data_IF_021248289278
#
_entry.id   IF_021248289278
#
_cell.length_a   1.000
_cell.length_b   1.000
_cell.length_c   1.000
_cell.angle_alpha   90.00
_cell.angle_beta   90.00
_cell.angle_gamma   90.00
#
_symmetry.space_group_name_H-M   'P 1'
#
loop_
_entity.id
_entity.type
_entity.pdbx_description
1 polymer ?
#
# COMPACT_ATOMS: atom_id res chain seq x y z
N UNK A 1 23.80 21.73 -22.82
CA UNK A 1 24.58 21.82 -24.07
C UNK A 1 26.02 22.13 -24.43
N UNK A 2 26.72 21.40 -24.93
CA UNK A 2 28.02 21.31 -24.76
C UNK A 2 28.33 22.20 -25.76
N UNK A 3 28.94 23.75 -25.84
CA UNK A 3 29.38 24.49 -26.66
C UNK A 3 30.41 23.81 -27.24
N UNK A 4 30.29 23.87 -29.00
CA UNK A 4 31.19 23.64 -30.22
C UNK A 4 32.50 24.33 -30.27
N UNK A 5 32.14 25.95 -29.65
CA UNK A 5 33.09 27.63 -30.47
C UNK A 5 32.47 27.37 -31.88
N UNK A 6 33.70 28.08 -32.50
CA UNK A 6 33.18 28.38 -33.77
C UNK A 6 34.03 27.91 -34.82
N UNK A 7 33.19 27.26 -35.60
CA UNK A 7 33.75 26.42 -36.71
C UNK A 7 34.05 27.54 -38.07
N UNK A 8 35.26 27.69 -38.55
CA UNK A 8 35.45 28.29 -39.98
C UNK A 8 35.27 27.22 -41.14
N UNK A 9 35.37 27.75 -42.39
CA UNK A 9 34.97 26.71 -43.49
C UNK A 9 36.96 26.07 -43.51
N UNK A 10 36.65 24.80 -44.01
CA UNK A 10 38.02 24.22 -44.21
C UNK A 10 38.25 23.39 -43.06
N UNK A 11 38.05 24.07 -41.50
CA UNK A 11 38.64 23.54 -40.18
C UNK A 11 37.43 22.70 -39.28
N UNK A 12 37.75 21.84 -38.88
CA UNK A 12 37.21 20.39 -37.97
C UNK A 12 37.81 20.33 -36.74
N UNK A 13 37.26 19.44 -36.05
CA UNK A 13 38.25 18.76 -34.59
C UNK A 13 38.82 17.72 -35.22
N UNK A 14 39.95 17.68 -34.53
CA UNK A 14 41.23 17.06 -34.99
C UNK A 14 40.87 15.15 -34.34
N UNK A 15 40.21 15.35 -33.08
CA UNK A 15 40.52 13.96 -32.42
C UNK A 15 38.74 14.47 -31.61
N UNK A 16 38.13 12.78 -31.23
CA UNK A 16 37.23 12.80 -30.58
C UNK A 16 36.47 13.43 -29.29
N UNK A 17 35.97 14.45 -29.33
CA UNK A 17 35.47 14.87 -27.84
C UNK A 17 34.26 14.48 -26.78
N UNK A 18 33.69 14.62 -26.19
CA UNK A 18 32.89 14.13 -25.51
C UNK A 18 31.85 15.01 -24.91
N UNK A 19 30.42 14.64 -25.71
CA UNK A 19 29.55 15.65 -25.84
C UNK A 19 28.10 15.65 -24.58
N UNK A 20 28.36 14.73 -24.00
CA UNK A 20 27.38 14.13 -23.26
C UNK A 20 27.67 12.59 -22.28
N UNK A 21 26.97 12.85 -21.37
CA UNK A 21 26.51 11.18 -20.41
C UNK A 21 24.76 10.81 -19.87
N UNK A 22 24.65 9.37 -20.28
CA UNK A 22 23.30 9.28 -19.82
C UNK A 22 23.52 8.38 -18.64
N UNK A 23 23.07 9.07 -17.35
CA UNK A 23 22.81 8.62 -16.52
C UNK A 23 21.15 7.40 -16.25
N UNK A 24 21.77 6.25 -16.58
CA UNK A 24 20.45 5.25 -16.66
C UNK A 24 19.87 5.45 -15.42
N UNK A 25 20.51 5.66 -14.31
CA UNK A 25 19.48 5.15 -12.61
C UNK A 25 18.54 6.27 -12.61
N UNK A 26 18.36 7.65 -13.44
CA UNK A 26 16.96 8.38 -13.85
C UNK A 26 16.44 7.84 -14.60
N UNK A 27 16.38 6.91 -15.12
CA UNK A 27 15.46 6.22 -16.42
C UNK A 27 14.29 4.83 -15.87
N UNK A 28 13.24 5.57 -15.44
CA UNK A 28 12.41 4.57 -15.52
C UNK A 28 11.15 4.27 -16.33
N UNK A 29 11.28 3.14 -16.83
CA UNK A 29 11.02 2.79 -18.19
C UNK A 29 8.98 2.24 -17.98
N UNK A 30 8.53 1.97 -18.92
CA UNK A 30 7.22 1.98 -18.56
C UNK A 30 7.15 -0.26 -18.26
N UNK A 31 8.42 -1.04 -18.66
CA UNK A 31 8.19 -2.41 -18.52
C UNK A 31 10.03 -2.71 -18.22
N UNK A 32 9.84 -3.43 -17.00
CA UNK A 32 11.60 -4.05 -16.58
C UNK A 32 12.47 -4.86 -17.67
N UNK A 33 13.66 -4.92 -17.26
CA UNK A 33 14.47 -5.62 -17.87
C UNK A 33 14.73 -5.21 -19.30
N UNK A 34 15.51 -6.30 -20.19
CA UNK A 34 16.00 -4.93 -21.62
C UNK A 34 15.40 -3.99 -21.78
N UNK A 35 15.78 -2.66 -22.15
CA UNK A 35 15.29 -1.80 -22.87
C UNK A 35 15.82 -0.83 -24.03
N UNK A 36 15.17 -1.03 -24.96
CA UNK A 36 15.66 -0.18 -26.23
C UNK A 36 16.15 1.18 -26.20
N UNK A 37 16.97 1.98 -25.67
CA UNK A 37 17.21 3.60 -25.81
C UNK A 37 17.67 4.18 -27.77
N UNK A 38 16.97 4.99 -28.02
CA UNK A 38 16.99 6.07 -28.85
C UNK A 38 17.92 6.67 -28.31
N UNK A 39 19.19 7.16 -29.03
CA UNK A 39 19.62 8.48 -28.11
C UNK A 39 19.59 9.44 -29.85
N UNK A 40 19.01 10.95 -29.19
CA UNK A 40 19.26 12.03 -30.23
C UNK A 40 20.48 12.85 -30.04
N UNK A 41 20.83 12.84 -31.06
CA UNK A 41 21.89 14.24 -30.85
C UNK A 41 21.92 15.43 -31.92
N UNK A 42 21.99 16.31 -31.31
CA UNK A 42 21.80 17.18 -32.44
C UNK A 42 22.90 18.23 -32.35
N UNK A 43 23.27 18.75 -33.50
CA UNK A 43 24.26 20.18 -33.63
C UNK A 43 22.98 21.09 -34.38
N UNK A 44 23.60 22.16 -33.52
CA UNK A 44 22.50 23.07 -33.47
C UNK A 44 23.26 24.54 -33.63
N UNK A 45 22.34 25.54 -35.01
CA UNK A 45 23.05 26.61 -35.00
C UNK A 45 22.73 27.64 -33.71
N UNK A 46 23.29 28.01 -32.43
CA UNK A 46 23.60 28.72 -31.42
C UNK A 46 22.80 30.11 -31.74
N UNK A 47 22.91 30.42 -33.19
CA UNK A 47 22.10 32.22 -33.61
C UNK A 47 20.71 31.99 -34.07
N UNK A 48 20.88 30.59 -34.23
CA UNK A 48 19.47 30.20 -35.04
C UNK A 48 18.81 28.78 -33.97
N UNK A 49 18.62 29.09 -32.92
CA UNK A 49 18.11 27.97 -32.15
C UNK A 49 17.09 27.42 -31.99
N UNK A 50 16.89 26.17 -32.59
CA UNK A 50 15.98 25.59 -32.55
C UNK A 50 14.79 25.17 -31.84
N UNK A 51 13.44 25.43 -32.17
CA UNK A 51 12.47 24.97 -30.82
C UNK A 51 12.69 23.70 -30.57
N UNK A 52 13.00 23.17 -29.55
CA UNK A 52 12.90 21.68 -29.32
C UNK A 52 12.27 21.39 -27.96
N UNK A 53 10.69 21.02 -28.36
CA UNK A 53 9.80 20.47 -27.56
C UNK A 53 9.69 19.30 -27.06
N UNK A 54 9.65 18.56 -26.04
CA UNK A 54 10.01 17.40 -25.40
C UNK A 54 10.79 16.73 -26.12
N UNK A 55 11.79 16.89 -26.44
CA UNK A 55 12.92 15.79 -27.22
C UNK A 55 12.67 16.24 -29.04
N UNK A 56 11.00 16.55 -29.15
CA UNK A 56 10.93 16.78 -30.97
C UNK A 56 11.43 18.44 -31.40
N UNK A 57 11.65 18.49 -32.61
CA UNK A 57 11.96 19.24 -33.17
C UNK A 57 10.96 19.44 -34.65
N UNK A 58 10.70 20.26 -35.43
CA UNK A 58 10.15 20.63 -36.86
C UNK A 58 11.10 20.14 -37.65
N UNK A 59 11.31 19.70 -38.71
CA UNK A 59 11.72 19.24 -39.77
C UNK A 59 12.16 20.74 -41.07
N UNK A 60 11.13 21.69 -40.55
CA UNK A 60 11.54 22.85 -41.01
C UNK A 60 12.12 23.96 -40.54
N UNK A 61 12.77 23.45 -38.83
CA UNK A 61 13.45 24.33 -37.95
C UNK A 61 14.83 24.37 -38.57
N UNK A 62 15.53 25.68 -39.66
CA UNK A 62 16.82 25.79 -40.22
C UNK A 62 18.31 25.94 -38.75
N UNK A 63 17.26 26.20 -37.48
CA UNK A 63 18.54 25.88 -36.79
C UNK A 63 18.75 24.78 -36.33
N UNK A 64 18.12 23.45 -37.21
CA UNK A 64 19.37 22.24 -37.09
C UNK A 64 20.08 21.90 -38.00
N UNK A 65 21.61 21.59 -37.54
CA UNK A 65 22.59 21.64 -38.98
C UNK A 65 22.50 20.03 -39.17
N UNK A 66 22.45 19.26 -37.90
CA UNK A 66 22.53 17.76 -37.89
C UNK A 66 21.84 16.99 -36.90
N UNK A 67 21.19 16.09 -37.58
CA UNK A 67 21.08 14.65 -36.19
C UNK A 67 21.66 13.68 -36.67
N UNK A 68 21.92 13.20 -35.29
CA UNK A 68 22.85 11.95 -34.82
C UNK A 68 21.93 10.97 -34.31
N UNK A 69 21.53 10.01 -34.88
CA UNK A 69 20.33 8.96 -34.44
C UNK A 69 21.16 7.79 -33.74
N UNK A 70 21.91 7.25 -32.05
CA UNK A 70 22.51 6.20 -31.90
C UNK A 70 21.42 5.14 -30.99
N UNK A 71 21.50 3.90 -31.13
CA UNK A 71 20.16 2.84 -30.19
C UNK A 71 21.58 2.71 -29.39
N UNK A 72 21.22 2.79 -28.13
CA UNK A 72 21.75 1.83 -26.92
C UNK A 72 21.14 0.80 -26.42
N UNK A 73 21.10 -0.11 -25.77
CA UNK A 73 20.28 -1.18 -24.31
C UNK A 73 20.91 -0.54 -23.32
N UNK A 74 20.02 -0.76 -22.30
CA UNK A 74 19.89 -1.09 -20.90
C UNK A 74 18.89 -1.98 -20.31
N UNK A 75 19.64 -2.75 -19.49
CA UNK A 75 18.88 -3.32 -18.28
C UNK A 75 18.15 -2.64 -17.10
N UNK A 76 16.87 -2.51 -16.93
CA UNK A 76 16.51 -1.71 -16.11
C UNK A 76 15.85 -3.41 -14.95
N UNK A 77 16.78 -3.44 -13.58
CA UNK A 77 15.85 -4.27 -12.56
C UNK A 77 14.74 -3.65 -11.82
N UNK A 78 13.65 -4.53 -11.47
CA UNK A 78 12.31 -4.51 -11.16
C UNK A 78 11.63 -4.27 -12.53
N UNK A 79 9.91 -3.61 -11.97
CA UNK A 79 8.88 -3.76 -12.92
C UNK A 79 8.46 -2.08 -13.14
N UNK A 80 8.89 -1.96 -14.31
CA UNK A 80 8.77 -0.66 -15.18
C UNK A 80 7.40 0.16 -14.03
N UNK A 81 7.07 1.15 -14.90
CA UNK A 81 5.60 2.10 -14.28
C UNK A 81 4.34 1.96 -14.58
N UNK A 82 4.29 1.03 -16.02
CA UNK A 82 3.47 0.30 -16.13
C UNK A 82 2.96 -1.00 -15.17
N UNK A 83 3.97 -2.13 -15.09
CA UNK A 83 3.92 -3.14 -14.37
C UNK A 83 3.30 -3.11 -13.20
N UNK A 84 4.34 -1.85 -11.94
CA UNK A 84 3.85 -1.19 -11.13
C UNK A 84 2.71 -1.12 -11.22
N UNK A 85 2.04 -0.35 -11.92
CA UNK A 85 -0.05 0.63 -11.96
C UNK A 85 -0.67 -0.72 -11.97
N UNK A 86 -0.35 -1.99 -12.46
CA UNK A 86 -0.96 -3.06 -12.95
C UNK A 86 -0.86 -3.35 -11.75
N UNK A 87 0.04 -4.13 -11.20
CA UNK A 87 0.44 -4.67 -9.98
C UNK A 87 -0.32 -4.06 -8.72
N UNK A 88 -0.42 -2.61 -8.86
CA UNK A 88 -0.75 -1.33 -7.72
C UNK A 88 -2.51 -2.19 -7.69
N UNK A 89 -3.22 -1.91 -8.90
CA UNK A 89 -4.67 -2.70 -9.27
C UNK A 89 -4.78 -3.91 -8.88
N UNK A 90 -4.10 -5.22 -9.34
CA UNK A 90 -4.18 -6.27 -9.09
C UNK A 90 -4.00 -6.64 -7.26
N UNK A 91 -3.05 -5.99 -6.41
CA UNK A 91 -2.50 -6.05 -4.71
C UNK A 91 -4.04 -5.48 -4.50
N UNK A 92 -4.60 -4.29 -4.87
CA UNK A 92 -5.86 -4.03 -3.84
C UNK A 92 -6.97 -4.97 -4.75
N UNK A 93 -6.93 -5.79 -5.49
CA UNK A 93 -7.79 -6.36 -5.12
C UNK A 93 -7.59 -7.78 -4.56
N UNK A 94 -6.46 -8.11 -4.38
CA UNK A 94 -6.33 -9.04 -3.18
C UNK A 94 -6.65 -8.33 -1.83
N UNK A 95 -6.53 -7.11 -1.46
CA UNK A 95 -6.63 -6.35 -0.31
C UNK A 95 -8.35 -6.57 -0.08
N UNK A 96 -9.11 -6.58 -1.22
CA UNK A 96 -10.70 -6.95 -1.17
C UNK A 96 -10.75 -8.35 -0.35
N UNK A 97 -10.06 -8.76 -1.10
CA UNK A 97 -10.70 -10.48 -0.99
C UNK A 97 -10.08 -10.34 0.99
N UNK A 98 -9.07 -10.03 1.45
CA UNK A 98 -8.49 -10.39 2.62
C UNK A 98 -9.48 -9.49 3.67
N UNK A 99 -9.88 -8.11 3.22
CA UNK A 99 -11.38 -7.73 4.08
C UNK A 99 -12.37 -8.56 3.96
N UNK A 100 -12.45 -9.15 2.95
CA UNK A 100 -14.11 -9.73 3.02
C UNK A 100 -14.01 -11.04 3.97
N UNK A 101 -12.43 -11.87 3.92
CA UNK A 101 -12.20 -13.14 4.43
C UNK A 101 -12.38 -12.67 5.81
N UNK A 102 -11.71 -11.73 6.44
CA UNK A 102 -12.32 -11.10 7.52
C UNK A 102 -13.91 -10.91 7.92
N UNK A 103 -14.64 -10.54 7.07
CA UNK A 103 -15.59 -9.81 7.36
C UNK A 103 -16.83 -11.45 7.62
N UNK A 104 -16.30 -12.19 6.96
CA UNK A 104 -16.78 -13.68 6.72
C UNK A 104 -16.30 -14.34 7.50
N UNK A 105 -15.62 -14.15 9.06
CA UNK A 105 -15.06 -14.85 9.74
C UNK A 105 -15.78 -15.62 10.65
N UNK A 106 -17.18 -15.39 10.77
CA UNK A 106 -18.26 -16.05 11.80
C UNK A 106 -18.94 -16.66 10.73
N UNK A 107 -19.05 -16.87 9.52
CA UNK A 107 -19.49 -16.97 8.79
C UNK A 107 -20.86 -16.33 7.76
N UNK A 108 -21.01 -15.18 8.35
CA UNK A 108 -21.79 -14.00 7.56
C UNK A 108 -21.47 -12.96 7.50
N UNK A 109 -21.91 -12.55 6.46
CA UNK A 109 -21.30 -10.47 6.14
C UNK A 109 -22.35 -9.57 6.38
N UNK A 110 -22.29 -9.05 7.27
CA UNK A 110 -23.32 -7.78 8.29
C UNK A 110 -23.09 -6.70 6.90
N UNK A 111 -24.42 -5.95 6.69
CA UNK A 111 -24.06 -4.81 5.93
C UNK A 111 -23.40 -3.94 6.38
N UNK A 112 -22.85 -3.49 7.55
CA UNK A 112 -22.11 -2.26 7.84
C UNK A 112 -20.57 -2.95 7.59
N UNK A 113 -19.87 -3.92 7.57
CA UNK A 113 -18.88 -4.08 7.09
C UNK A 113 -18.65 -4.18 5.66
N UNK A 114 -19.55 -5.01 4.96
CA UNK A 114 -20.01 -4.77 3.65
C UNK A 114 -19.76 -3.29 2.71
N UNK A 115 -20.45 -2.56 4.02
CA UNK A 115 -20.27 -0.80 3.20
C UNK A 115 -19.00 -0.34 3.77
N UNK A 116 -18.18 -0.70 4.89
CA UNK A 116 -17.04 -0.18 4.56
C UNK A 116 -15.61 -1.12 3.48
N UNK A 117 -15.90 -1.95 3.20
CA UNK A 117 -15.15 -2.50 1.93
C UNK A 117 -15.54 -1.08 0.63
N UNK A 118 -16.90 -1.43 0.82
CA UNK A 118 -17.57 -0.33 -0.61
C UNK A 118 -17.18 1.33 -0.03
N UNK A 119 -17.07 1.49 0.81
CA UNK A 119 -16.27 2.80 1.40
C UNK A 119 -15.16 2.92 0.66
N UNK A 120 -14.02 2.24 1.03
CA UNK A 120 -12.69 1.78 0.91
C UNK A 120 -12.35 2.05 -0.54
N UNK A 121 -13.10 1.04 -1.44
CA UNK A 121 -13.29 0.98 -2.84
C UNK A 121 -13.39 2.57 -2.83
N UNK A 122 -14.49 3.10 -2.81
CA UNK A 122 -14.88 4.91 -3.42
C UNK A 122 -13.70 5.46 -3.25
N UNK A 123 -12.94 5.41 -2.17
CA UNK A 123 -11.73 6.53 -1.25
C UNK A 123 -10.67 5.84 -1.99
N UNK A 124 -10.65 4.32 -2.52
CA UNK A 124 -8.94 3.95 -3.35
C UNK A 124 -9.14 4.69 -4.91
N UNK A 125 -10.08 4.94 -5.62
CA UNK A 125 -10.65 5.21 -7.05
C UNK A 125 -10.84 6.55 -7.17
N UNK A 126 -11.06 7.62 -5.57
CA UNK A 126 -11.19 8.90 -5.58
C UNK A 126 -10.19 9.68 -6.41
N UNK A 127 -9.04 9.61 -6.20
CA UNK A 127 -7.89 10.32 -6.79
C UNK A 127 -8.30 10.29 -8.91
N UNK A 128 -8.51 9.43 -9.21
CA UNK A 128 -8.96 9.30 -10.69
C UNK A 128 -10.37 9.65 -11.13
N UNK A 129 -10.17 9.87 -12.43
CA UNK A 129 -11.34 10.33 -13.33
C UNK A 129 -11.52 9.70 -14.69
N UNK A 130 -12.65 9.65 -14.83
CA UNK A 130 -13.15 9.53 -16.53
C UNK A 130 -13.11 7.93 -16.83
N UNK A 131 -12.55 7.00 -17.83
CA UNK A 131 -12.14 5.76 -18.11
C UNK A 131 -11.48 4.97 -17.08
N UNK A 132 -10.55 5.93 -16.32
CA UNK A 132 -9.72 5.07 -15.71
C UNK A 132 -10.39 4.64 -14.44
N UNK A 133 -11.29 5.63 -13.66
CA UNK A 133 -12.10 5.41 -12.17
C UNK A 133 -13.02 4.59 -12.87
N UNK A 134 -13.85 4.14 -13.57
CA UNK A 134 -14.79 3.36 -14.32
C UNK A 134 -14.18 2.15 -14.27
N UNK A 135 -13.07 1.78 -15.05
CA UNK A 135 -12.39 0.91 -15.07
C UNK A 135 -11.96 0.25 -13.42
N UNK A 136 -11.50 1.11 -12.55
CA UNK A 136 -10.78 0.01 -11.10
C UNK A 136 -11.92 0.02 -10.49
N UNK A 137 -13.30 1.12 -10.82
CA UNK A 137 -14.67 0.56 -10.21
C UNK A 137 -14.90 -0.59 -10.54
N UNK A 138 -15.04 -0.87 -11.43
CA UNK A 138 -15.47 -2.09 -12.02
C UNK A 138 -14.83 -3.57 -11.47
N UNK A 139 -13.45 -3.48 -11.52
CA UNK A 139 -12.53 -4.41 -11.17
C UNK A 139 -12.52 -4.43 -9.66
N UNK A 140 -12.67 -3.41 -8.67
CA UNK A 140 -12.75 -3.57 -7.46
C UNK A 140 -14.29 -4.23 -7.40
N UNK A 141 -15.37 -3.96 -7.73
CA UNK A 141 -16.35 -4.39 -7.22
C UNK A 141 -16.49 -5.60 -8.13
N UNK A 142 -16.09 -6.20 -8.81
CA UNK A 142 -16.24 -7.66 -9.56
C UNK A 142 -15.38 -8.19 -8.17
N UNK A 143 -14.09 -7.74 -7.89
CA UNK A 143 -13.17 -8.42 -6.44
C UNK A 143 -14.02 -8.75 -5.25
N UNK A 144 -15.06 -7.99 -5.07
CA UNK A 144 -16.20 -7.43 -3.94
C UNK A 144 -16.95 -8.57 -3.99
N UNK A 145 -17.24 -8.67 -5.42
CA UNK A 145 -18.22 -9.65 -5.67
C UNK A 145 -18.04 -11.55 -5.66
N UNK A 146 -16.83 -11.48 -6.39
CA UNK A 146 -16.01 -13.03 -6.17
C UNK A 146 -15.70 -13.28 -4.97
N UNK A 147 -15.03 -12.21 -4.10
CA UNK A 147 -14.89 -13.11 -2.57
C UNK A 147 -16.00 -13.35 -1.97
N UNK A 148 -17.16 -12.97 -1.94
CA UNK A 148 -17.85 -13.22 -0.85
C UNK A 148 -18.77 -14.24 -1.72
N UNK A 149 -18.82 -14.70 -3.03
CA UNK A 149 -18.76 -15.99 -3.32
C UNK A 149 -18.31 -17.18 -2.96
N UNK A 150 -16.71 -16.71 -3.10
CA UNK A 150 -15.80 -18.05 -3.16
C UNK A 150 -15.93 -17.87 -1.03
N UNK A 151 -16.12 -16.70 -0.21
CA UNK A 151 -16.27 -17.25 1.15
C UNK A 151 -17.43 -17.97 1.37
N UNK A 152 -18.60 -17.23 0.68
CA UNK A 152 -19.97 -18.29 1.08
C UNK A 152 -19.68 -20.10 0.88
N UNK A 153 -18.59 -20.08 -0.49
CA UNK A 153 -18.67 -21.61 -0.47
C UNK A 153 -17.57 -22.17 -0.43
N UNK A 154 -17.03 -21.80 0.91
CA UNK A 154 -15.67 -21.88 1.03
C UNK A 154 -14.37 -22.07 0.63
N UNK A 155 -14.25 -21.55 -0.49
CA UNK A 155 -13.10 -21.62 -1.70
C UNK A 155 -12.08 -20.53 -1.29
N UNK A 156 -12.47 -19.43 -0.80
CA UNK A 156 -11.85 -17.97 -0.48
C UNK A 156 -10.68 -18.38 0.09
N UNK A 157 -9.44 -18.92 -0.47
CA UNK A 157 -7.98 -19.03 0.32
C UNK A 157 -7.45 -17.69 0.55
N UNK A 158 -7.49 -17.81 2.33
CA UNK A 158 -6.57 -16.39 2.69
C UNK A 158 -5.11 -16.59 2.69
N UNK A 159 -4.97 -17.85 2.23
CA UNK A 159 -2.67 -17.74 2.07
C UNK A 159 -2.68 -17.86 1.12
N UNK A 160 -3.16 -18.24 -0.11
CA UNK A 160 -2.92 -17.97 -1.55
C UNK A 160 -3.00 -16.53 -1.71
N UNK A 161 -4.25 -15.53 -1.17
CA UNK A 161 -4.48 -14.00 -1.30
C UNK A 161 -3.01 -13.68 -0.65
N UNK A 162 -2.72 -13.96 0.19
CA UNK A 162 -1.81 -13.35 1.31
C UNK A 162 -0.20 -13.62 0.81
N UNK A 163 -0.31 -14.37 -0.43
CA UNK A 163 1.32 -14.95 -1.00
C UNK A 163 1.20 -13.88 -1.80
N UNK A 164 0.03 -13.82 -2.85
CA UNK A 164 -0.23 -13.11 -4.38
C UNK A 164 -0.05 -11.91 -3.41
N UNK A 165 -0.23 -11.35 -2.40
CA UNK A 165 -0.26 -9.71 -2.10
C UNK A 165 1.06 -9.45 -1.53
N UNK A 166 1.83 -10.51 -1.00
CA UNK A 166 3.30 -10.39 -0.86
C UNK A 166 4.37 -10.32 -2.36
N UNK A 167 3.72 -11.04 -3.44
CA UNK A 167 4.61 -11.05 -4.42
C UNK A 167 4.25 -9.61 -5.19
N UNK A 168 3.06 -9.18 -5.05
CA UNK A 168 2.50 -7.78 -5.92
C UNK A 168 2.65 -6.41 -5.22
N UNK A 169 3.01 -6.58 -4.12
CA UNK A 169 2.29 -5.44 -3.10
C UNK A 169 3.68 -4.66 -2.74
N UNK A 170 4.13 -3.77 -2.64
CA UNK A 170 5.10 -2.77 -1.96
C UNK A 170 4.44 -2.66 -0.40
N UNK A 171 5.45 -2.44 0.86
CA UNK A 171 4.77 -1.91 2.00
C UNK A 171 4.14 -1.21 2.59
N UNK A 172 3.84 0.10 1.63
CA UNK A 172 2.42 0.49 2.09
C UNK A 172 0.90 0.11 1.58
N UNK A 173 1.14 -0.59 0.56
CA UNK A 173 -0.40 -2.04 0.15
C UNK A 173 -0.41 -2.72 1.00
N UNK A 174 0.12 -3.11 1.52
CA UNK A 174 0.21 -4.23 2.93
C UNK A 174 -0.04 -3.47 4.42
N UNK A 175 0.04 -2.60 4.53
CA UNK A 175 -0.38 -1.49 5.81
C UNK A 175 -2.01 -0.93 5.34
N UNK A 176 -2.32 -1.01 3.62
CA UNK A 176 -3.57 -0.44 3.54
C UNK A 176 -4.27 -1.91 3.79
N UNK A 177 -3.67 -3.05 3.58
CA UNK A 177 -4.22 -4.16 3.61
C UNK A 177 -4.92 -4.31 4.80
N UNK A 178 -4.38 -4.37 5.92
CA UNK A 178 -4.62 -4.67 7.30
C UNK A 178 -5.52 -3.56 7.84
N UNK A 179 -5.32 -2.13 7.62
CA UNK A 179 -5.92 -1.23 8.00
C UNK A 179 -7.62 -1.25 7.63
N UNK A 180 -7.63 -1.63 6.30
CA UNK A 180 -8.98 -2.04 5.48
C UNK A 180 -9.45 -3.52 6.66
N UNK A 181 -8.88 -4.18 7.11
CA UNK A 181 -9.59 -5.44 7.35
C UNK A 181 -9.62 -4.85 8.82
N UNK A 182 -8.81 -4.02 9.92
CA UNK A 182 -9.38 -3.22 11.12
C UNK A 182 -10.43 -2.29 10.99
N UNK A 183 -10.89 -1.82 9.63
CA UNK A 183 -12.21 -0.96 9.34
C UNK A 183 -13.35 -1.70 9.01
N UNK A 184 -12.94 -2.96 8.61
CA UNK A 184 -14.32 -3.93 8.42
C UNK A 184 -14.42 -4.79 9.85
N UNK A 185 -13.89 -4.82 10.73
CA UNK A 185 -13.93 -5.72 12.14
C UNK A 185 -14.43 -3.97 12.96
N UNK A 186 -14.57 -3.13 12.74
CA UNK A 186 -14.54 -1.73 13.38
C UNK A 186 -16.40 -1.52 12.81
N UNK A 187 -16.54 -1.98 11.72
CA UNK A 187 -17.85 -1.82 10.86
C UNK A 187 -18.81 -1.69 11.58
N UNK A 188 -19.35 -2.52 12.73
CA UNK A 188 -20.16 -2.95 13.11
C UNK A 188 -20.21 -2.16 14.53
N UNK A 189 -19.36 -2.18 15.24
CA UNK A 189 -18.92 -1.56 16.32
C UNK A 189 -18.61 -2.29 17.23
N UNK A 190 -18.54 -3.86 16.77
CA UNK A 190 -18.20 -5.04 17.45
C UNK A 190 -17.11 -6.20 17.50
N UNK A 191 -15.98 -6.22 18.00
CA UNK A 191 -14.97 -6.72 17.65
C UNK A 191 -14.94 -8.45 18.56
N UNK A 192 -14.76 -9.55 16.93
CA UNK A 192 -14.78 -10.80 17.19
C UNK A 192 -13.28 -11.51 17.19
N UNK A 193 -13.59 -12.60 18.14
CA UNK A 193 -12.25 -13.46 18.35
C UNK A 193 -11.33 -14.15 17.07
N UNK A 194 -12.84 -14.46 16.29
CA UNK A 194 -12.30 -14.80 15.28
C UNK A 194 -11.86 -14.02 13.81
N UNK A 195 -12.31 -13.18 13.74
CA UNK A 195 -11.89 -11.78 13.45
C UNK A 195 -10.27 -11.10 13.47
N UNK A 196 -10.13 -10.78 14.59
CA UNK A 196 -8.74 -10.68 15.72
C UNK A 196 -7.62 -11.40 15.26
N UNK A 197 -8.20 -13.03 15.34
CA UNK A 197 -6.81 -13.96 15.08
C UNK A 197 -7.11 -13.68 13.57
N UNK A 198 -8.07 -13.89 12.47
CA UNK A 198 -7.80 -13.74 11.08
C UNK A 198 -6.71 -12.37 10.69
N UNK A 199 -6.96 -10.81 11.38
CA UNK A 199 -6.15 -9.94 11.04
C UNK A 199 -4.71 -10.26 11.46
N UNK A 200 -4.53 -11.23 12.76
CA UNK A 200 -3.39 -11.18 13.12
C UNK A 200 -2.58 -12.56 12.10
N UNK A 201 -3.27 -13.84 11.54
CA UNK A 201 -2.34 -14.12 10.82
C UNK A 201 -2.61 -13.37 9.14
N UNK A 202 -3.32 -12.87 8.74
CA UNK A 202 -2.97 -12.31 7.67
C UNK A 202 -1.56 -11.13 7.95
N UNK A 203 -1.66 -10.76 8.89
CA UNK A 203 -0.34 -9.37 9.05
C UNK A 203 0.69 -10.07 9.01
N UNK A 204 0.74 -11.72 10.19
CA UNK A 204 2.23 -12.56 10.48
C UNK A 204 2.66 -12.91 8.61
N UNK A 205 1.41 -12.92 8.02
CA UNK A 205 1.88 -13.79 6.60
C UNK A 205 2.69 -12.48 5.77
N UNK A 206 2.00 -11.68 5.99
CA UNK A 206 2.58 -10.24 4.80
C UNK A 206 4.06 -9.81 5.49
N UNK A 207 4.61 -10.43 6.89
CA UNK A 207 6.03 -9.58 7.20
C UNK A 207 5.56 -8.39 7.81
N UNK A 208 4.38 -8.35 8.50
CA UNK A 208 4.30 -6.93 8.55
C UNK A 208 5.12 -6.55 10.38
N UNK A 209 5.29 -5.33 10.57
CA UNK A 209 5.78 -5.06 11.96
C UNK A 209 4.52 -5.28 13.06
N UNK A 210 4.50 -6.13 13.62
CA UNK A 210 3.52 -6.48 14.95
C UNK A 210 3.37 -5.06 15.62
N UNK A 211 4.18 -4.13 16.30
CA UNK A 211 4.59 -3.00 16.57
C UNK A 211 3.25 -1.55 16.10
N UNK A 212 3.66 -1.58 14.86
CA UNK A 212 2.98 -0.81 13.81
C UNK A 212 1.58 -1.55 13.81
N UNK A 213 1.49 -2.84 13.90
CA UNK A 213 -0.27 -3.27 13.62
C UNK A 213 -0.78 -3.14 15.09
N UNK A 214 0.33 -3.41 16.24
CA UNK A 214 -0.82 -2.58 17.55
C UNK A 214 -0.95 -1.11 17.55
N UNK A 215 -0.57 -0.37 16.71
CA UNK A 215 -0.66 1.31 16.68
C UNK A 215 -2.08 1.19 16.05
N UNK A 216 -2.50 0.37 14.79
CA UNK A 216 -3.07 0.72 13.91
C UNK A 216 -4.40 0.11 14.34
N UNK A 217 -4.28 -1.35 14.95
CA UNK A 217 -5.82 -2.11 15.98
C UNK A 217 -6.25 -0.70 17.13
N UNK A 218 -4.83 -0.12 17.51
CA UNK A 218 -5.33 0.70 19.05
C UNK A 218 -6.30 1.90 18.32
N UNK A 219 -5.94 2.41 17.28
CA UNK A 219 -6.72 3.43 16.84
C UNK A 219 -7.71 3.64 16.42
N UNK A 220 -8.53 1.73 15.85
CA UNK A 220 -9.70 1.29 15.93
C UNK A 220 -10.91 1.15 16.66
N UNK A 221 -9.86 0.44 17.85
CA UNK A 221 -10.28 -0.08 18.88
C UNK A 221 -10.77 1.34 19.91
N UNK A 222 -10.82 2.11 19.82
CA UNK A 222 -10.91 3.70 20.76
C UNK A 222 -12.41 3.65 20.33
N UNK A 223 -13.05 3.50 19.21
CA UNK A 223 -13.63 4.03 18.48
C UNK A 223 -15.18 2.83 18.76
N UNK A 224 -14.79 1.52 19.21
CA UNK A 224 -15.61 0.70 18.98
C UNK A 224 -16.48 -0.01 20.42
N UNK A 225 -17.47 -0.68 20.54
CA UNK A 225 -18.13 -0.84 21.58
C UNK A 225 -17.39 -2.42 21.44
N UNK A 226 -16.34 -2.56 22.76
CA UNK A 226 -15.89 -3.88 23.00
C UNK A 226 -16.91 -4.90 23.82
N UNK A 227 -17.86 -5.66 22.75
CA UNK A 227 -18.38 -6.85 23.43
C UNK A 227 -17.68 -7.74 24.02
N UNK A 228 -18.02 -8.07 25.61
CA UNK A 228 -16.88 -8.90 26.00
C UNK A 228 -17.31 -10.13 26.21
N UNK A 229 -18.72 -10.71 25.47
CA UNK A 229 -18.96 -11.74 25.38
C UNK A 229 -18.32 -12.33 24.15
N UNK A 230 -17.71 -12.10 23.59
CA UNK A 230 -17.29 -13.11 22.23
C UNK A 230 -15.92 -12.96 22.11
N UNK A 231 -15.32 -12.08 22.94
CA UNK A 231 -13.68 -12.43 22.71
C UNK A 231 -12.92 -12.30 24.15
N UNK A 232 -11.81 -13.74 24.36
CA UNK A 232 -11.04 -14.08 25.09
C UNK A 232 -10.44 -12.71 25.66
N UNK A 233 -9.71 -12.20 27.22
CA UNK A 233 -9.03 -11.03 27.72
C UNK A 233 -7.80 -11.52 26.52
N UNK A 234 -7.17 -13.03 26.59
CA UNK A 234 -5.90 -12.72 26.06
C UNK A 234 -5.98 -12.36 24.49
N UNK A 235 -6.81 -12.57 23.94
CA UNK A 235 -6.76 -11.66 22.24
C UNK A 235 -6.86 -10.56 21.87
N UNK A 236 -8.17 -9.88 23.26
CA UNK A 236 -8.48 -8.14 23.25
C UNK A 236 -7.19 -7.73 24.03
N UNK A 237 -6.27 -8.16 24.56
CA UNK A 237 -5.23 -7.64 25.18
C UNK A 237 -3.84 -8.13 24.38
N UNK A 238 -4.11 -9.35 23.60
CA UNK A 238 -2.74 -9.27 22.62
C UNK A 238 -1.84 -9.90 23.41
N UNK A 239 -2.48 -10.75 24.28
CA UNK A 239 -1.58 -11.78 25.11
C UNK A 239 -1.27 -12.82 24.15
N UNK A 240 0.11 -13.38 23.89
CA UNK A 240 0.50 -14.88 23.69
C UNK A 240 0.52 -15.86 24.12
N UNK A 241 -0.03 -16.73 24.39
CA UNK A 241 -0.35 -18.14 25.46
C UNK A 241 1.01 -18.55 25.95
N UNK A 242 2.14 -18.59 24.96
CA UNK A 242 3.44 -18.96 25.23
C UNK A 242 4.49 -17.56 26.50
N UNK A 243 3.61 -16.69 26.24
CA UNK A 243 4.86 -15.86 27.39
C UNK A 243 4.23 -16.68 28.87
N UNK A 244 5.85 -16.26 29.30
CA UNK A 244 5.68 -16.35 31.23
C UNK A 244 4.89 -15.46 31.66
N UNK A 245 4.74 -15.84 33.30
CA UNK A 245 3.55 -14.83 33.78
C UNK A 245 3.96 -13.64 33.69
N UNK A 246 5.67 -13.44 34.16
CA UNK A 246 6.82 -12.39 34.05
C UNK A 246 6.38 -11.42 32.75
N UNK A 247 6.60 -12.22 31.79
CA UNK A 247 6.29 -11.36 30.78
C UNK A 247 4.84 -10.59 30.12
N UNK A 248 4.15 -11.53 30.57
CA UNK A 248 2.51 -10.90 30.31
C UNK A 248 2.34 -9.66 31.49
N UNK A 249 2.62 -10.01 33.02
CA UNK A 249 3.03 -9.07 33.80
C UNK A 249 3.37 -6.97 33.31
N UNK A 250 4.77 -7.61 32.73
CA UNK A 250 5.19 -6.70 31.63
C UNK A 250 4.05 -5.91 30.90
N UNK A 251 3.87 -6.75 29.78
CA UNK A 251 2.78 -5.67 29.14
C UNK A 251 1.38 -5.47 29.60
N UNK A 252 0.75 -6.19 30.08
CA UNK A 252 -0.29 -5.60 31.31
C UNK A 252 -0.17 -4.17 31.95
N UNK A 253 1.36 -4.20 32.49
CA UNK A 253 1.86 -3.02 32.63
C UNK A 253 1.87 -1.92 31.41
N UNK A 254 2.89 -1.22 30.29
CA UNK A 254 2.41 -1.33 29.31
C UNK A 254 1.40 -0.17 28.44
N UNK A 255 0.60 -1.54 28.36
CA UNK A 255 -1.17 -1.90 28.08
C UNK A 255 -1.79 -0.80 28.97
N UNK A 256 -1.89 -0.65 30.12
CA UNK A 256 -2.51 -0.06 31.16
C UNK A 256 -2.00 1.51 31.64
N UNK A 257 -0.52 1.46 31.42
CA UNK A 257 0.12 3.30 30.70
C UNK A 257 -0.67 3.89 29.83
N UNK A 258 -1.21 2.99 28.69
CA UNK A 258 -1.59 3.52 27.48
C UNK A 258 -3.13 3.70 27.31
N UNK A 259 -3.65 3.33 27.93
CA UNK A 259 -5.25 3.15 27.98
C UNK A 259 -5.69 4.26 29.03
N UNK A 260 -4.57 4.23 30.28
CA UNK A 260 -5.14 5.15 31.29
C UNK A 260 -4.66 6.25 30.80
N UNK A 261 -3.62 7.09 30.12
CA UNK A 261 -3.23 7.99 28.84
C UNK A 261 -4.38 8.58 28.41
N UNK A 262 -4.98 7.26 27.32
CA UNK A 262 -6.07 7.71 26.71
C UNK A 262 -7.27 8.53 27.66
N UNK A 263 -7.57 7.76 28.70
CA UNK A 263 -9.02 7.70 29.63
C UNK A 263 -8.74 9.30 29.77
N UNK A 264 -7.22 9.59 30.39
CA UNK A 264 -7.88 11.19 31.19
C UNK A 264 -7.60 12.37 29.65
N UNK A 265 -7.27 12.00 28.41
CA UNK A 265 -7.46 12.65 27.01
C UNK A 265 -8.12 13.12 26.47
N UNK A 266 -9.13 11.96 26.72
CA UNK A 266 -10.31 11.68 25.85
C UNK A 266 -11.57 12.47 26.48
N UNK A 267 -12.56 13.71 25.64
CA UNK A 267 -13.44 14.01 26.09
C UNK A 267 -14.37 12.79 26.49
N UNK A 268 -15.34 13.56 27.71
CA UNK A 268 -16.92 12.78 27.43
C UNK A 268 -17.40 12.35 26.23
N UNK A 269 -17.63 10.89 26.58
CA UNK A 269 -18.94 9.87 25.13
C UNK A 269 -17.61 9.10 25.18
N UNK A 270 -18.40 7.90 24.39
CA UNK A 270 -17.90 6.39 23.70
C UNK A 270 -16.74 6.08 23.97
N UNK A 271 -15.68 6.80 23.27
CA UNK A 271 -14.42 6.82 23.49
C UNK A 271 -13.61 6.58 24.80
N UNK A 272 -14.06 7.37 25.17
CA UNK A 272 -13.39 7.49 26.88
C UNK A 272 -14.18 5.73 27.93
N UNK A 273 -15.57 5.46 27.17
CA UNK A 273 -15.84 4.41 28.23
C UNK A 273 -15.36 3.24 27.81
N UNK A 274 -14.91 3.23 26.51
CA UNK A 274 -14.56 2.13 25.78
C UNK A 274 -12.88 2.06 26.10
N UNK A 275 -12.37 3.17 26.63
CA UNK A 275 -10.58 3.17 27.41
C UNK A 275 -10.89 2.53 29.03
N UNK A 276 -11.86 3.16 29.52
CA UNK A 276 -11.94 2.64 30.85
C UNK A 276 -12.39 0.94 30.87
N UNK A 277 -13.46 0.37 30.15
CA UNK A 277 -13.38 -0.73 29.68
C UNK A 277 -12.31 -1.69 29.42
N UNK A 278 -11.09 -1.08 28.69
CA UNK A 278 -10.20 -2.02 28.28
C UNK A 278 -9.23 -1.95 29.76
N UNK A 279 -9.29 -0.34 30.20
CA UNK A 279 -8.35 -0.77 31.64
C UNK A 279 -8.92 -1.63 32.82
N UNK A 280 -10.56 -1.71 32.97
CA UNK A 280 -11.30 -3.17 33.63
C UNK A 280 -10.73 -4.80 32.99
N UNK A 281 -10.64 -4.41 31.60
CA UNK A 281 -10.08 -5.70 31.53
C UNK A 281 -8.56 -5.95 31.87
N UNK A 282 -7.90 -4.94 31.88
CA UNK A 282 -6.58 -5.25 32.14
C UNK A 282 -6.13 -5.60 33.41
N UNK A 283 -7.19 -5.07 34.31
CA UNK A 283 -7.01 -5.29 35.65
C UNK A 283 -7.83 -6.97 36.17
N UNK A 284 -8.85 -7.30 35.19
CA UNK A 284 -8.96 -8.89 35.29
C UNK A 284 -7.91 -9.92 34.65
N UNK A 285 -7.49 -9.22 33.61
CA UNK A 285 -5.38 -10.24 33.36
C UNK A 285 -4.54 -9.46 34.37
N UNK A 286 -3.98 -9.03 34.84
CA UNK A 286 -3.67 -9.07 35.95
C UNK A 286 -3.93 -9.89 37.00
N UNK A 287 -5.11 -10.21 37.67
CA UNK A 287 -5.76 -10.97 38.63
C UNK A 287 -5.82 -12.24 38.12
N UNK A 288 -5.73 -12.68 36.25
CA UNK A 288 -5.41 -14.19 35.99
C UNK A 288 -4.54 -14.62 36.20
N UNK A 289 -3.00 -13.61 35.98
CA UNK A 289 -1.85 -13.76 36.28
C UNK A 289 -0.81 -13.63 37.23
N UNK A 290 -1.55 -13.24 38.11
CA UNK A 290 -1.03 -12.88 39.44
C UNK A 290 -0.11 -13.79 40.50
#
# INVERSE_FOLDING_TARGET
>A
IVDAGKLESGYGYGGWGKVGGIFTSFLYPPEGGKRLLKIVFRIVNMDDFPNIHLGFCSEEDNGVIDTLVADASFYFDGNGFLETAENENEARSEIIKLAMSVAMADGSLDDSEGNAIKHWIKKAIAPFSGKKQEQLKKIYNDALRTSYQEAKSGDLSVSGTVERLEELAETPQKYEAIELCFEVMAADGVADENEIKKIKGIAEGLGLDFDEIEKLRDKHLVGMELSMEQASIETILNIDPNWSNEKTKKHLTVEFAKWNNRLNTLAEGQERENAQKMLDLIAEGRKKYA
#
